data_IF_098266612996
#
_entry.id   IF_098266612996
#
_cell.length_a   1.000
_cell.length_b   1.000
_cell.length_c   1.000
_cell.angle_alpha   90.00
_cell.angle_beta   90.00
_cell.angle_gamma   90.00
#
_symmetry.space_group_name_H-M   'P 1'
#
loop_
_entity.id
_entity.type
_entity.pdbx_description
1 polymer ?
#
# COMPACT_ATOMS: atom_id res chain seq x y z
N UNK A 1 -23.66 18.34 -12.35
CA UNK A 1 -23.29 19.01 -10.58
C UNK A 1 -21.91 20.10 -11.07
N UNK A 2 -21.96 20.90 -10.49
CA UNK A 2 -20.95 22.58 -10.86
C UNK A 2 -19.60 21.87 -10.22
N UNK A 3 -18.47 22.31 -10.03
CA UNK A 3 -16.91 22.25 -9.45
C UNK A 3 -17.50 22.06 -8.02
N UNK A 4 -18.47 23.06 -7.37
CA UNK A 4 -18.35 23.12 -5.92
C UNK A 4 -19.17 22.26 -5.17
N UNK A 5 -20.07 21.43 -6.08
CA UNK A 5 -20.63 19.87 -5.14
C UNK A 5 -19.95 19.18 -5.08
N UNK A 6 -18.43 18.94 -5.75
CA UNK A 6 -17.67 17.64 -5.55
C UNK A 6 -16.58 17.50 -4.68
N UNK A 7 -16.62 18.55 -4.49
CA UNK A 7 -15.81 19.45 -2.97
C UNK A 7 -16.34 19.07 -1.61
N UNK A 8 -17.54 19.30 -1.64
CA UNK A 8 -18.82 18.82 -0.61
C UNK A 8 -18.66 17.47 -0.33
N UNK A 9 -18.63 16.73 -1.58
CA UNK A 9 -18.94 15.33 -1.50
C UNK A 9 -17.47 14.35 -0.94
N UNK A 10 -16.59 15.16 -1.46
CA UNK A 10 -15.25 14.10 -1.25
C UNK A 10 -14.88 14.42 0.39
N UNK A 11 -15.20 15.34 0.80
CA UNK A 11 -15.29 15.88 2.62
C UNK A 11 -15.82 14.90 3.41
N UNK A 12 -17.37 14.99 3.16
CA UNK A 12 -18.28 14.45 3.63
C UNK A 12 -17.87 12.53 3.99
N UNK A 13 -18.04 12.32 2.37
CA UNK A 13 -17.58 10.68 1.83
C UNK A 13 -16.19 10.38 3.25
N UNK A 14 -15.25 11.39 3.27
CA UNK A 14 -13.75 10.80 3.64
C UNK A 14 -14.64 10.54 5.47
N UNK A 15 -15.64 11.66 5.98
CA UNK A 15 -15.57 11.47 7.37
C UNK A 15 -16.80 10.40 7.44
N UNK A 16 -17.78 10.05 6.85
CA UNK A 16 -18.44 9.00 6.77
C UNK A 16 -17.59 7.68 6.77
N UNK A 17 -16.43 7.84 6.12
CA UNK A 17 -15.71 6.84 6.17
C UNK A 17 -14.85 6.28 7.32
N UNK A 18 -14.38 7.51 7.64
CA UNK A 18 -13.44 7.49 8.81
C UNK A 18 -14.41 7.13 10.19
N UNK A 19 -15.20 7.44 10.45
CA UNK A 19 -16.38 7.28 11.70
C UNK A 19 -16.55 5.59 11.52
N UNK A 20 -16.89 4.52 10.46
CA UNK A 20 -16.25 3.50 10.45
C UNK A 20 -15.18 2.50 10.85
N UNK A 21 -15.20 1.79 12.03
CA UNK A 21 -14.07 1.35 12.13
C UNK A 21 -13.66 0.34 11.51
N UNK A 22 -12.14 -0.26 11.24
CA UNK A 22 -12.00 -1.06 10.13
C UNK A 22 -10.61 -1.68 10.54
N UNK A 23 -10.12 -1.36 11.50
CA UNK A 23 -8.82 -2.68 11.65
C UNK A 23 -8.85 -3.46 12.22
N UNK A 24 -7.63 -4.38 12.38
CA UNK A 24 -7.65 -6.02 12.75
C UNK A 24 -7.94 -6.54 14.18
N UNK A 25 -8.41 -5.04 15.24
CA UNK A 25 -8.93 -5.26 16.30
C UNK A 25 -9.92 -4.82 16.47
N UNK A 26 -11.28 -4.50 15.24
CA UNK A 26 -12.45 -4.17 15.67
C UNK A 26 -13.02 -5.64 14.88
N UNK A 27 -14.10 -5.56 15.71
CA UNK A 27 -15.49 -6.73 15.09
C UNK A 27 -15.53 -6.76 13.99
N UNK A 28 -15.76 -7.55 13.40
CA UNK A 28 -16.06 -7.39 11.45
C UNK A 28 -14.99 -6.79 10.58
N UNK A 29 -14.33 -6.26 11.25
CA UNK A 29 -12.69 -5.45 11.02
C UNK A 29 -13.26 -4.39 9.54
N UNK A 30 -13.11 -5.25 8.04
CA UNK A 30 -13.40 -4.34 6.94
C UNK A 30 -15.01 -4.75 6.62
N UNK A 31 -15.73 -5.31 7.25
CA UNK A 31 -16.96 -5.99 6.84
C UNK A 31 -18.34 -4.50 6.66
N UNK A 32 -18.27 -3.65 7.43
CA UNK A 32 -18.91 -2.50 7.66
C UNK A 32 -18.52 -1.44 6.50
N UNK A 33 -17.21 -1.13 6.41
CA UNK A 33 -16.88 -0.42 5.41
C UNK A 33 -17.46 -0.54 3.85
N UNK A 34 -16.63 -1.95 3.73
CA UNK A 34 -16.93 -2.39 2.32
C UNK A 34 -18.67 -2.56 2.20
N UNK A 35 -19.51 -3.12 2.70
CA UNK A 35 -20.92 -3.03 2.53
C UNK A 35 -21.51 -1.18 2.32
N UNK A 36 -20.83 -0.11 3.31
CA UNK A 36 -21.07 1.03 3.25
C UNK A 36 -20.62 1.32 1.28
N UNK A 37 -19.35 1.22 1.04
CA UNK A 37 -19.22 1.64 -0.13
C UNK A 37 -19.95 0.54 -1.40
N UNK A 38 -20.34 -0.31 -1.39
CA UNK A 38 -21.36 -1.59 -2.09
C UNK A 38 -22.54 -0.43 -2.41
N UNK A 39 -23.30 -0.06 -0.80
CA UNK A 39 -24.39 0.47 -0.76
C UNK A 39 -24.16 2.20 -1.90
N UNK A 40 -23.24 2.52 -1.31
CA UNK A 40 -22.99 4.37 -1.69
C UNK A 40 -22.98 4.35 -3.38
N UNK A 41 -21.95 2.97 -3.80
CA UNK A 41 -22.09 2.78 -5.26
C UNK A 41 -23.06 2.50 -6.01
N UNK A 42 -24.15 2.26 -5.35
CA UNK A 42 -25.31 1.28 -6.15
C UNK A 42 -26.24 2.52 -6.20
N UNK A 43 -26.42 3.43 -4.86
CA UNK A 43 -27.74 4.27 -4.69
C UNK A 43 -27.48 5.24 -6.02
N UNK A 44 -26.31 5.27 -6.32
CA UNK A 44 -25.58 6.87 -7.74
C UNK A 44 -25.23 5.99 -8.86
N UNK A 45 -26.12 4.37 -8.79
CA UNK A 45 -26.26 3.95 -9.99
C UNK A 45 -25.16 2.89 -10.57
N UNK A 46 -23.75 2.74 -10.10
CA UNK A 46 -22.68 2.09 -10.12
C UNK A 46 -22.64 0.79 -9.54
N UNK A 47 -23.12 -0.11 -11.11
CA UNK A 47 -22.96 -1.33 -10.28
C UNK A 47 -21.69 -1.72 -9.61
N UNK A 48 -21.90 -2.62 -8.46
CA UNK A 48 -20.78 -2.45 -7.10
C UNK A 48 -21.50 -4.08 -6.55
N UNK A 49 -20.22 -4.59 -6.16
CA UNK A 49 -20.36 -6.20 -5.22
C UNK A 49 -18.92 -6.70 -4.28
N UNK A 50 -19.51 -7.04 -3.49
CA UNK A 50 -18.61 -7.91 -2.41
C UNK A 50 -18.12 -8.60 -3.34
N UNK A 51 -16.62 -8.74 -2.87
CA UNK A 51 -15.63 -10.10 -4.00
C UNK A 51 -14.90 -10.84 -2.56
N UNK A 52 -15.56 -12.32 -2.00
CA UNK A 52 -14.91 -12.83 -1.13
C UNK A 52 -13.58 -12.85 -1.07
N UNK A 53 -12.69 -12.79 -0.05
CA UNK A 53 -11.03 -12.44 0.13
C UNK A 53 -10.33 -12.93 1.25
N UNK A 54 -10.49 -12.91 2.11
CA UNK A 54 -9.87 -13.94 3.40
C UNK A 54 -10.65 -13.62 4.72
N UNK A 55 -10.93 -15.11 5.06
CA UNK A 55 -11.59 -14.91 6.98
C UNK A 55 -12.95 -14.26 7.32
N UNK A 56 -13.68 -14.53 5.36
CA UNK A 56 -15.06 -14.00 5.80
C UNK A 56 -15.44 -12.58 5.42
N UNK A 57 -13.98 -11.94 5.62
CA UNK A 57 -13.67 -10.85 4.74
C UNK A 57 -13.95 -10.25 2.89
N UNK A 58 -14.25 -9.12 2.57
CA UNK A 58 -14.70 -9.23 1.47
C UNK A 58 -13.77 -7.56 0.70
N UNK A 59 -13.04 -7.84 -0.42
CA UNK A 59 -13.29 -6.90 -0.88
C UNK A 59 -14.64 -6.01 -1.49
N UNK A 60 -14.23 -4.52 -2.40
CA UNK A 60 -15.64 -4.04 -2.85
C UNK A 60 -14.87 -3.92 -4.55
N UNK A 61 -15.80 -4.23 -5.44
CA UNK A 61 -15.39 -4.07 -6.55
C UNK A 61 -16.75 -3.67 -7.48
N UNK A 62 -16.38 -2.03 -7.62
CA UNK A 62 -17.89 -0.91 -8.44
C UNK A 62 -16.89 -1.06 -10.16
N UNK A 63 -17.92 -0.98 -10.64
CA UNK A 63 -17.22 -0.75 -12.25
C UNK A 63 -18.40 -0.02 -13.30
N UNK A 64 -17.67 1.09 -13.80
CA UNK A 64 -18.54 1.77 -14.62
C UNK A 64 -17.46 0.65 -16.06
N UNK A 65 -19.11 0.43 -16.94
CA UNK A 65 -18.46 -0.23 -18.18
C UNK A 65 -18.03 0.77 -19.52
N UNK A 66 -17.08 0.48 -20.26
CA UNK A 66 -16.26 1.52 -21.14
C UNK A 66 -17.14 0.00 -22.29
N UNK A 67 -15.97 0.88 -23.35
CA UNK A 67 -15.93 -0.04 -25.01
C UNK A 67 -14.91 -0.80 -24.84
N UNK A 68 -13.62 -1.63 -25.40
CA UNK A 68 -12.97 -2.29 -26.22
C UNK A 68 -11.28 -2.08 -25.94
N UNK A 69 -11.35 -0.59 -25.43
CA UNK A 69 -9.89 -0.09 -24.94
C UNK A 69 -9.65 0.02 -23.74
N UNK A 70 -8.43 0.37 -23.09
CA UNK A 70 -7.88 -0.01 -22.48
C UNK A 70 -8.72 -0.11 -21.46
N UNK A 71 -8.56 -0.48 -20.02
CA UNK A 71 -8.77 -0.32 -18.64
C UNK A 71 -7.97 0.16 -17.67
N UNK A 72 -9.13 0.92 -16.20
CA UNK A 72 -8.24 1.34 -15.45
C UNK A 72 -8.76 1.32 -13.93
N UNK A 73 -8.43 0.84 -13.14
CA UNK A 73 -8.13 0.34 -11.90
C UNK A 73 -8.08 1.42 -10.55
N UNK A 74 -9.01 1.83 -10.21
CA UNK A 74 -8.55 2.65 -8.68
C UNK A 74 -8.82 1.63 -7.90
N UNK A 75 -7.21 1.82 -7.08
CA UNK A 75 -7.32 0.94 -6.16
C UNK A 75 -6.91 1.59 -4.94
N UNK A 76 -7.37 1.21 -3.25
CA UNK A 76 -7.20 1.23 -2.68
C UNK A 76 -7.86 0.44 -1.04
N UNK A 77 -6.99 0.24 -0.05
CA UNK A 77 -6.99 -0.95 1.58
C UNK A 77 -8.26 0.12 2.01
N UNK A 78 -8.96 -0.83 2.49
CA UNK A 78 -10.36 0.14 3.24
C UNK A 78 -9.67 -0.16 4.84
N UNK A 79 -8.80 -1.24 5.09
CA UNK A 79 -8.39 -1.65 6.64
C UNK A 79 -7.14 0.04 7.04
N UNK A 80 -7.25 -0.14 8.38
CA UNK A 80 -6.37 1.20 8.91
C UNK A 80 -5.53 -0.15 9.94
N UNK A 81 -4.61 0.89 10.73
CA UNK A 81 -3.80 0.36 11.82
C UNK A 81 -5.11 0.78 12.88
N UNK A 82 -4.67 0.31 13.83
CA UNK A 82 -5.66 0.34 15.28
C UNK A 82 -5.37 2.00 15.72
N UNK A 83 -6.26 2.80 16.66
CA UNK A 83 -6.04 4.16 17.19
C UNK A 83 -4.88 4.32 17.94
N UNK A 84 -4.34 3.19 18.51
CA UNK A 84 -2.81 3.74 19.01
C UNK A 84 -3.18 4.98 19.89
N UNK A 85 -2.40 5.55 19.94
CA UNK A 85 -2.15 6.55 20.96
C UNK A 85 -3.30 8.39 20.71
N UNK A 86 -4.06 7.87 19.48
CA UNK A 86 -5.20 8.92 18.95
C UNK A 86 -6.05 8.85 19.71
N UNK A 87 -6.13 9.87 20.35
CA UNK A 87 -7.84 10.51 20.77
C UNK A 87 -8.93 10.60 19.75
N UNK A 88 -9.82 10.03 19.79
CA UNK A 88 -10.94 10.55 19.31
C UNK A 88 -11.02 9.62 17.70
N UNK A 89 -10.00 8.65 17.33
CA UNK A 89 -9.41 8.23 16.21
C UNK A 89 -10.49 8.44 15.22
N UNK A 90 -12.18 7.27 15.47
CA UNK A 90 -12.58 7.48 14.83
C UNK A 90 -14.14 8.55 14.66
N UNK A 91 -13.48 9.60 15.05
CA UNK A 91 -14.56 10.90 15.13
C UNK A 91 -14.04 12.20 14.53
N UNK A 92 -13.95 12.02 12.91
CA UNK A 92 -13.88 12.97 12.29
C UNK A 92 -13.84 14.09 12.22
N UNK A 93 -12.56 14.96 12.66
CA UNK A 93 -13.10 16.46 12.96
C UNK A 93 -12.25 17.50 11.39
N UNK A 94 -13.00 18.65 11.49
CA UNK A 94 -11.72 19.42 10.72
C UNK A 94 -11.58 20.69 11.87
N UNK A 95 -10.28 21.24 11.49
CA UNK A 95 -9.29 21.65 12.29
C UNK A 95 -8.77 22.62 11.22
N UNK A 96 -9.15 23.71 10.78
CA UNK A 96 -8.94 24.84 9.63
C UNK A 96 -8.43 23.94 8.84
N UNK A 97 -7.59 23.80 7.59
CA UNK A 97 -7.82 23.64 6.66
C UNK A 97 -7.54 21.89 6.52
N UNK A 98 -7.57 20.99 7.66
CA UNK A 98 -7.05 20.15 7.89
C UNK A 98 -8.67 19.15 8.54
N UNK A 99 -8.32 17.53 7.61
CA UNK A 99 -9.65 16.70 8.31
C UNK A 99 -8.55 15.73 9.06
N UNK A 100 -9.02 15.61 10.23
CA UNK A 100 -8.45 14.88 10.94
C UNK A 100 -9.29 13.27 11.63
N UNK A 101 -8.87 12.11 11.94
CA UNK A 101 -9.26 10.40 11.98
C UNK A 101 -8.25 9.68 11.56
N UNK A 102 -8.49 8.65 11.69
CA UNK A 102 -7.57 7.21 11.62
C UNK A 102 -8.16 7.10 10.08
N UNK A 103 -7.33 7.00 9.05
CA UNK A 103 -7.69 6.83 7.83
C UNK A 103 -7.50 7.64 6.98
N UNK A 104 -7.61 9.11 7.57
CA UNK A 104 -7.81 10.38 7.16
C UNK A 104 -6.88 10.27 5.71
N UNK A 105 -5.86 10.14 6.07
CA UNK A 105 -4.38 10.40 5.37
C UNK A 105 -3.88 8.40 4.94
N UNK A 106 -4.00 7.83 5.76
CA UNK A 106 -3.53 6.39 4.90
C UNK A 106 -5.24 5.05 5.13
N UNK A 107 -5.77 5.06 4.25
CA UNK A 107 -5.93 6.01 2.77
C UNK A 107 -7.82 6.20 2.66
N UNK A 108 -8.50 6.09 3.41
CA UNK A 108 -9.70 6.86 3.57
C UNK A 108 -10.04 7.72 2.46
N UNK A 109 -9.14 8.90 2.41
CA UNK A 109 -9.59 10.12 2.55
C UNK A 109 -9.38 9.32 0.34
N UNK A 110 -8.10 9.30 -0.15
CA UNK A 110 -8.08 8.39 -1.40
C UNK A 110 -9.11 7.76 -2.06
N UNK A 111 -9.60 6.60 -1.12
CA UNK A 111 -11.29 5.85 -1.18
C UNK A 111 -12.47 6.89 -1.59
N UNK A 112 -12.69 8.14 -0.70
CA UNK A 112 -13.55 9.06 -1.27
C UNK A 112 -13.22 9.78 -2.46
N UNK A 113 -11.86 10.11 -2.52
CA UNK A 113 -11.49 10.70 -3.99
C UNK A 113 -11.91 10.19 -5.14
N UNK A 114 -11.38 8.77 -4.85
CA UNK A 114 -12.05 7.69 -6.19
C UNK A 114 -13.12 7.32 -6.40
N UNK A 115 -14.03 7.28 -5.46
CA UNK A 115 -15.41 7.00 -5.80
C UNK A 115 -15.83 8.38 -5.86
N UNK A 116 -15.70 9.69 -5.75
CA UNK A 116 -16.01 10.82 -5.95
C UNK A 116 -15.72 10.72 -7.38
N UNK A 117 -14.65 10.85 -8.01
CA UNK A 117 -14.23 10.94 -9.37
C UNK A 117 -15.03 9.94 -10.22
N UNK A 118 -15.18 8.47 -10.11
CA UNK A 118 -15.83 7.66 -10.65
C UNK A 118 -17.86 8.32 -10.84
N UNK A 119 -18.11 8.84 -9.57
CA UNK A 119 -19.58 8.97 -9.36
C UNK A 119 -19.44 9.92 -10.08
N UNK A 120 -18.78 10.41 -10.39
CA UNK A 120 -18.50 12.58 -11.33
C UNK A 120 -18.50 11.84 -13.03
N UNK A 121 -17.50 10.94 -13.30
CA UNK A 121 -17.63 10.26 -14.73
C UNK A 121 -18.64 9.97 -15.29
N UNK A 122 -19.45 9.11 -13.99
CA UNK A 122 -20.89 8.32 -14.38
C UNK A 122 -22.18 9.25 -14.56
N UNK A 123 -21.86 10.39 -14.42
CA UNK A 123 -23.18 11.31 -13.88
C UNK A 123 -22.95 12.28 -15.15
N UNK A 124 -21.57 12.48 -15.89
CA UNK A 124 -21.43 13.24 -16.71
C UNK A 124 -22.05 13.11 -18.12
N UNK A 125 -22.93 14.28 -18.47
CA UNK A 125 -23.97 13.56 -19.66
C UNK A 125 -22.52 14.01 -20.95
N UNK A 126 -21.13 14.74 -21.02
CA UNK A 126 -21.20 14.55 -22.11
C UNK A 126 -20.23 13.08 -22.82
N UNK A 127 -20.04 12.10 -21.06
CA UNK A 127 -19.53 11.33 -21.70
C UNK A 127 -21.27 10.21 -22.03
N UNK A 128 -22.33 10.58 -21.50
CA UNK A 128 -23.43 9.86 -21.50
C UNK A 128 -23.99 9.90 -23.03
N UNK A 129 -24.02 11.22 -24.21
CA UNK A 129 -24.91 11.20 -25.03
C UNK A 129 -24.34 10.43 -25.99
N UNK A 130 -24.68 9.24 -25.98
CA UNK A 130 -25.26 8.31 -27.44
C UNK A 130 -25.92 8.74 -27.94
N UNK A 131 -25.94 8.82 -29.74
CA UNK A 131 -27.33 8.97 -30.59
C UNK A 131 -27.50 7.50 -31.05
N UNK A 132 -27.22 6.41 -30.04
CA UNK A 132 -28.13 4.93 -30.12
C UNK A 132 -29.76 5.12 -30.21
N UNK A 133 -30.27 4.11 -30.94
CA UNK A 133 -31.52 4.27 -30.91
C UNK A 133 -32.03 3.77 -29.63
N UNK A 134 -32.94 4.35 -28.85
CA UNK A 134 -33.77 3.61 -27.48
C UNK A 134 -33.93 2.35 -27.33
N UNK A 135 -33.04 1.96 -26.62
CA UNK A 135 -32.95 0.70 -26.14
C UNK A 135 -32.07 -0.10 -25.18
N UNK A 136 -30.92 0.45 -25.02
CA UNK A 136 -29.89 -0.26 -24.37
C UNK A 136 -29.23 1.35 -22.98
N UNK A 137 -29.41 0.90 -21.85
CA UNK A 137 -29.60 1.51 -20.34
C UNK A 137 -28.07 2.29 -20.80
N UNK A 138 -27.60 3.88 -21.28
CA UNK A 138 -26.49 4.30 -20.59
C UNK A 138 -24.88 3.30 -21.33
N UNK A 139 -24.63 3.46 -22.57
CA UNK A 139 -23.50 3.04 -22.56
C UNK A 139 -22.56 4.26 -22.16
N UNK A 140 -21.29 4.34 -20.94
CA UNK A 140 -20.83 5.59 -20.74
C UNK A 140 -19.76 5.30 -22.05
N UNK A 141 -19.30 6.78 -22.30
CA UNK A 141 -18.61 7.31 -23.73
C UNK A 141 -17.02 6.92 -23.21
N UNK A 142 -16.73 6.16 -22.20
CA UNK A 142 -15.47 5.74 -21.59
C UNK A 142 -15.01 4.31 -22.82
N UNK A 143 -13.48 4.67 -23.51
CA UNK A 143 -13.27 3.64 -24.39
C UNK A 143 -13.24 2.30 -23.79
N UNK A 144 -12.67 2.16 -22.58
CA UNK A 144 -12.33 0.66 -21.71
C UNK A 144 -13.10 1.22 -20.44
N UNK A 145 -12.71 -0.21 -19.84
CA UNK A 145 -13.64 -0.10 -18.14
C UNK A 145 -12.70 0.49 -17.13
N UNK A 146 -13.59 1.44 -16.47
CA UNK A 146 -12.85 2.08 -15.11
C UNK A 146 -13.95 1.17 -13.80
N UNK A 147 -12.83 0.49 -12.99
CA UNK A 147 -12.64 -0.08 -12.26
C UNK A 147 -12.37 0.43 -10.83
N UNK A 148 -13.20 0.73 -9.69
CA UNK A 148 -12.75 0.71 -8.08
C UNK A 148 -12.55 -0.65 -7.90
N UNK A 149 -11.31 -0.52 -6.72
CA UNK A 149 -10.72 -1.67 -5.47
C UNK A 149 -10.75 -1.33 -4.68
N UNK A 150 -11.78 -1.97 -3.85
CA UNK A 150 -11.48 -1.95 -2.19
C UNK A 150 -11.42 -2.98 -1.51
N UNK A 151 -9.47 -2.59 -1.68
CA UNK A 151 -8.97 -3.67 -0.80
C UNK A 151 -9.07 -4.29 0.94
N UNK A 152 -8.90 -5.45 1.42
CA UNK A 152 -8.51 -6.04 2.61
C UNK A 152 -7.80 -6.41 3.02
N UNK A 153 -6.66 -6.10 4.22
CA UNK A 153 -5.69 -6.61 5.13
C UNK A 153 -4.52 -6.12 4.35
N UNK A 154 -4.17 -4.57 3.98
CA UNK A 154 -2.77 -4.12 3.34
C UNK A 154 -2.09 -4.17 4.46
N UNK A 155 -2.97 -3.39 5.61
CA UNK A 155 -1.78 -3.51 6.95
C UNK A 155 -1.33 -4.57 7.64
N UNK A 156 -1.47 -5.42 7.11
CA UNK A 156 -1.39 -6.89 7.59
C UNK A 156 -0.40 -7.92 6.81
N UNK A 157 -0.86 -8.42 5.49
CA UNK A 157 -0.33 -8.56 5.35
C UNK A 157 -0.74 -9.05 3.47
N UNK A 158 -1.28 -7.98 3.11
CA UNK A 158 -2.27 -7.78 1.32
C UNK A 158 -2.72 -9.03 1.25
N UNK A 159 -3.81 -9.67 1.54
CA UNK A 159 -4.53 -10.87 1.37
C UNK A 159 -5.69 -10.21 0.43
N UNK A 160 -5.97 -9.74 0.48
CA UNK A 160 -7.28 -8.66 -0.38
C UNK A 160 -6.65 -8.85 -1.70
N UNK A 161 -5.24 -7.52 -2.18
CA UNK A 161 -5.08 -7.39 -3.33
C UNK A 161 -4.55 -8.83 -4.03
N UNK A 162 -4.43 -9.65 -3.37
CA UNK A 162 -4.06 -11.22 -4.27
C UNK A 162 -5.24 -11.69 -4.08
N UNK A 163 -6.47 -11.69 -3.52
CA UNK A 163 -7.77 -12.00 -3.81
C UNK A 163 -8.17 -11.36 -5.29
N UNK A 164 -8.31 -10.26 -5.81
CA UNK A 164 -8.21 -9.38 -6.34
C UNK A 164 -7.69 -10.04 -8.15
N UNK A 165 -6.44 -10.39 -7.74
CA UNK A 165 -5.68 -10.87 -8.75
C UNK A 165 -6.50 -12.20 -9.21
N UNK A 166 -6.31 -13.59 -8.05
CA UNK A 166 -6.42 -14.50 -8.02
C UNK A 166 -8.29 -14.93 -8.45
N UNK A 167 -8.93 -14.07 -8.40
CA UNK A 167 -10.19 -13.33 -9.21
C UNK A 167 -10.90 -13.36 -10.16
N UNK A 168 -9.06 -13.38 -10.88
CA UNK A 168 -9.81 -12.89 -12.77
C UNK A 168 -9.82 -11.33 -12.93
N UNK A 169 -9.92 -10.48 -11.91
CA UNK A 169 -10.11 -9.01 -12.16
C UNK A 169 -8.38 -8.58 -12.46
N UNK A 170 -8.21 -8.03 -14.14
CA UNK A 170 -7.95 -7.48 -14.73
C UNK A 170 -7.99 -6.46 -15.59
N UNK A 171 -6.93 -5.41 -15.30
CA UNK A 171 -7.10 -4.08 -15.98
C UNK A 171 -5.74 -3.66 -16.49
N UNK A 172 -5.67 -2.89 -17.66
CA UNK A 172 -4.24 -2.43 -17.98
C UNK A 172 -3.60 -1.83 -17.68
N UNK A 173 -3.90 -0.77 -16.46
CA UNK A 173 -3.80 0.25 -15.66
C UNK A 173 -4.17 0.52 -14.33
N UNK A 174 -3.18 0.41 -13.27
CA UNK A 174 -3.86 0.66 -11.97
C UNK A 174 -3.42 2.05 -11.52
N UNK A 175 -3.99 2.84 -10.54
CA UNK A 175 -3.48 3.63 -9.63
C UNK A 175 -3.82 3.33 -8.42
N UNK A 176 -2.86 2.63 -7.42
CA UNK A 176 -3.03 2.73 -5.72
C UNK A 176 -2.56 3.60 -5.31
N UNK A 177 -3.77 3.95 -4.10
CA UNK A 177 -4.46 5.81 -3.77
C UNK A 177 -3.53 6.06 -2.46
N UNK A 178 -2.17 5.38 -2.34
CA UNK A 178 -1.62 5.50 -1.14
C UNK A 178 -0.94 7.11 -1.24
N UNK A 179 -0.65 7.49 0.08
CA UNK A 179 -0.61 9.10 0.27
C UNK A 179 0.84 9.64 -0.10
N UNK A 180 1.23 10.51 -1.59
CA UNK A 180 2.28 10.91 -1.91
C UNK A 180 1.97 12.28 -1.78
N UNK A 181 1.13 13.13 -1.06
CA UNK A 181 0.78 14.14 -1.28
C UNK A 181 0.30 14.79 -3.28
N UNK A 182 0.40 14.00 -3.76
CA UNK A 182 -0.13 13.69 -5.42
C UNK A 182 0.25 14.10 -5.95
N UNK A 183 1.45 13.71 -5.49
CA UNK A 183 2.69 13.17 -6.62
C UNK A 183 2.91 12.15 -7.01
N UNK A 184 3.23 12.04 -8.06
CA UNK A 184 3.33 10.68 -9.01
C UNK A 184 4.28 9.95 -8.89
N UNK A 185 3.91 8.80 -7.95
CA UNK A 185 5.55 7.43 -7.63
C UNK A 185 5.03 6.65 -8.46
N UNK A 186 6.28 6.28 -9.31
CA UNK A 186 6.29 5.16 -10.76
C UNK A 186 7.15 4.13 -10.09
N UNK A 187 7.89 4.48 -8.65
CA UNK A 187 8.03 3.32 -8.37
C UNK A 187 7.96 3.36 -6.31
N UNK A 188 8.28 2.27 -5.90
CA UNK A 188 8.12 2.25 -4.57
C UNK A 188 9.26 0.84 -3.79
N UNK A 189 10.15 0.82 -2.71
CA UNK A 189 10.45 -0.38 -2.28
C UNK A 189 9.69 -1.65 -1.83
N UNK A 190 10.11 -2.71 -1.88
CA UNK A 190 9.80 -3.64 -1.58
C UNK A 190 10.06 -3.97 0.15
N UNK A 191 9.42 -5.00 0.91
CA UNK A 191 9.94 -5.39 1.63
C UNK A 191 9.70 -7.08 2.14
N UNK A 192 10.96 -7.27 2.99
CA UNK A 192 11.10 -8.89 3.85
C UNK A 192 11.57 -8.66 5.20
N UNK A 193 10.42 -9.22 5.75
CA UNK A 193 11.00 -9.00 7.17
C UNK A 193 10.93 -10.60 7.54
N UNK A 194 12.47 -10.75 8.47
CA UNK A 194 12.84 -11.98 8.41
C UNK A 194 13.38 -12.25 10.08
N UNK A 195 13.13 -13.44 10.61
CA UNK A 195 13.92 -13.67 11.93
C UNK A 195 14.48 -14.91 11.46
N UNK A 196 15.90 -14.40 12.11
CA UNK A 196 16.70 -15.33 12.53
C UNK A 196 16.24 -16.16 13.95
N UNK A 197 16.45 -17.36 14.08
CA UNK A 197 16.19 -18.09 15.54
C UNK A 197 17.14 -18.78 15.64
N UNK A 198 18.11 -18.17 16.62
CA UNK A 198 19.13 -19.53 17.25
C UNK A 198 19.31 -20.21 18.27
N UNK A 199 19.72 -21.55 18.27
CA UNK A 199 19.71 -22.62 19.34
C UNK A 199 20.85 -23.09 20.08
N UNK A 200 21.79 -22.16 20.58
CA UNK A 200 23.12 -22.91 21.17
C UNK A 200 22.59 -23.93 22.84
N UNK A 201 23.72 -24.23 23.25
CA UNK A 201 24.13 -25.04 24.65
C UNK A 201 24.04 -24.01 25.62
N UNK A 202 23.09 -24.76 26.56
CA UNK A 202 22.80 -23.42 28.03
C UNK A 202 24.19 -24.11 29.07
N UNK A 203 24.92 -23.38 29.65
CA UNK A 203 26.09 -23.84 30.85
C UNK A 203 26.07 -22.61 32.00
N UNK A 204 26.54 -22.97 33.19
CA UNK A 204 26.89 -22.02 34.48
C UNK A 204 27.26 -21.61 33.82
N UNK A 205 27.15 -20.24 34.57
CA UNK A 205 27.89 -18.52 33.46
C UNK A 205 29.33 -18.67 34.25
N UNK A 206 29.59 -19.73 34.96
CA UNK A 206 31.25 -19.32 35.73
C UNK A 206 32.08 -20.72 34.73
N UNK A 207 31.65 -21.50 33.98
CA UNK A 207 32.07 -22.27 33.12
C UNK A 207 31.71 -21.72 31.96
N UNK A 208 31.66 -20.97 31.33
CA UNK A 208 31.56 -20.69 29.87
C UNK A 208 31.55 -21.42 28.12
N UNK A 209 32.92 -22.21 28.56
CA UNK A 209 33.21 -23.09 27.58
C UNK A 209 32.55 -24.15 27.27
N UNK A 210 31.81 -24.30 28.56
CA UNK A 210 30.74 -26.00 28.47
C UNK A 210 29.67 -25.48 27.62
N UNK A 211 29.05 -24.00 27.40
CA UNK A 211 28.20 -24.06 26.57
C UNK A 211 28.47 -23.22 25.15
N UNK A 212 27.29 -22.85 24.53
CA UNK A 212 27.31 -22.33 23.20
C UNK A 212 26.44 -21.26 23.33
N UNK A 213 26.56 -19.82 23.35
CA UNK A 213 25.79 -18.63 23.70
C UNK A 213 25.01 -18.41 22.63
N UNK A 214 23.85 -18.47 22.60
CA UNK A 214 22.96 -17.69 20.91
C UNK A 214 22.57 -16.41 20.91
N UNK A 215 22.95 -15.49 22.50
CA UNK A 215 23.10 -14.03 22.12
C UNK A 215 24.57 -13.41 22.20
N UNK A 216 25.68 -14.82 21.91
CA UNK A 216 26.74 -13.82 21.64
C UNK A 216 26.85 -14.03 20.08
N UNK A 217 26.37 -15.60 19.31
CA UNK A 217 25.81 -15.68 18.16
C UNK A 217 25.20 -14.24 17.64
N UNK A 218 24.25 -13.79 18.13
CA UNK A 218 23.25 -13.26 17.78
C UNK A 218 23.56 -11.62 17.44
N UNK A 219 24.69 -10.97 18.52
CA UNK A 219 25.59 -10.06 18.69
C UNK A 219 26.26 -10.00 16.95
N UNK A 220 27.03 -11.22 16.71
CA UNK A 220 27.92 -11.28 15.67
C UNK A 220 27.24 -11.63 14.58
N UNK A 221 25.76 -11.78 14.46
CA UNK A 221 25.40 -11.34 13.29
C UNK A 221 25.14 -10.19 12.73
N UNK A 222 24.28 -9.46 13.90
CA UNK A 222 24.26 -8.05 13.95
C UNK A 222 24.86 -7.40 13.39
N UNK A 223 26.74 -7.74 14.09
CA UNK A 223 27.64 -6.72 13.70
C UNK A 223 27.94 -7.18 11.98
N UNK A 224 28.06 -8.70 11.95
CA UNK A 224 27.64 -8.67 10.31
C UNK A 224 27.07 -7.73 9.35
N UNK A 225 25.65 -8.05 9.25
CA UNK A 225 24.80 -7.39 8.71
C UNK A 225 25.34 -5.70 8.64
N UNK A 226 25.42 -5.11 9.65
CA UNK A 226 26.22 -3.56 9.56
C UNK A 226 27.50 -3.79 8.48
N UNK A 227 28.21 -4.41 9.13
CA UNK A 227 29.88 -4.34 8.67
C UNK A 227 30.03 -5.14 6.78
N UNK A 228 29.17 -5.92 6.48
CA UNK A 228 29.00 -6.68 5.41
C UNK A 228 27.99 -6.54 4.60
N UNK A 229 26.68 -6.52 5.20
CA UNK A 229 25.37 -6.46 4.28
C UNK A 229 24.93 -5.07 3.52
N UNK A 230 25.10 -4.46 5.14
CA UNK A 230 24.67 -2.95 4.61
C UNK A 230 25.52 -2.02 3.50
N UNK A 231 26.85 -2.50 3.65
CA UNK A 231 27.47 -1.73 2.42
C UNK A 231 27.70 -2.51 1.12
N UNK A 232 26.89 -3.22 1.00
CA UNK A 232 27.06 -3.99 -0.04
C UNK A 232 25.34 -3.27 -0.56
N UNK A 233 24.76 -3.31 -0.03
CA UNK A 233 23.16 -2.74 -0.17
C UNK A 233 22.63 -1.41 -0.70
N UNK A 234 23.95 -0.52 0.19
CA UNK A 234 24.41 0.52 0.01
C UNK A 234 24.72 1.32 -1.94
N UNK A 235 25.24 0.32 -2.34
CA UNK A 235 25.98 0.33 -3.48
C UNK A 235 24.63 -0.08 -4.97
N UNK A 236 23.68 -1.02 -4.33
CA UNK A 236 22.32 -0.95 -4.69
C UNK A 236 21.63 0.33 -4.89
N UNK A 237 21.89 1.14 -5.96
CA UNK A 237 20.88 2.17 -6.13
C UNK A 237 19.83 2.50 -6.94
N UNK A 238 18.72 2.81 -7.01
CA UNK A 238 17.41 3.36 -7.85
C UNK A 238 17.93 4.50 -7.58
N UNK A 239 17.40 5.03 -8.82
CA UNK A 239 17.25 6.86 -9.11
C UNK A 239 16.12 7.28 -8.30
N UNK A 240 15.34 6.67 -8.30
CA UNK A 240 13.93 7.32 -7.51
C UNK A 240 13.97 6.96 -5.76
N UNK A 241 14.15 6.10 -5.53
CA UNK A 241 14.10 5.09 -4.07
C UNK A 241 15.60 5.33 -3.44
N UNK A 242 17.12 5.53 -3.85
CA UNK A 242 18.41 5.60 -3.48
C UNK A 242 18.53 4.13 -3.02
N UNK A 243 18.90 3.58 -1.86
CA UNK A 243 19.69 2.25 -1.33
C UNK A 243 19.16 1.46 -0.83
N UNK A 244 18.16 0.17 -1.20
CA UNK A 244 18.11 -0.87 -0.45
C UNK A 244 19.12 -1.02 0.73
N UNK A 245 18.07 -1.88 2.06
CA UNK A 245 18.48 -1.18 3.25
C UNK A 245 17.81 -2.32 3.97
N UNK A 246 19.01 -2.78 5.56
CA UNK A 246 18.60 -3.38 6.13
C UNK A 246 18.53 -2.93 7.60
N UNK A 247 17.75 -2.82 8.69
CA UNK A 247 17.62 -2.77 10.06
C UNK A 247 17.33 -4.03 10.91
N UNK A 248 17.98 -3.91 12.22
CA UNK A 248 17.14 -5.11 13.14
C UNK A 248 16.56 -4.18 13.82
N UNK A 249 15.40 -4.73 14.12
CA UNK A 249 14.45 -4.22 14.63
C UNK A 249 14.17 -4.73 16.40
N UNK A 250 14.34 -5.94 16.60
CA UNK A 250 14.04 -6.44 17.65
C UNK A 250 15.70 -7.74 17.62
N UNK A 251 16.41 -7.88 19.07
CA UNK A 251 16.93 -8.85 19.36
C UNK A 251 16.50 -9.19 20.77
N UNK A 252 15.87 -10.67 21.40
CA UNK A 252 15.64 -11.54 22.41
C UNK A 252 16.19 -12.52 22.63
N UNK A 253 17.02 -12.83 23.74
CA UNK A 253 17.80 -13.86 24.15
C UNK A 253 17.78 -13.69 25.63
N UNK A 254 18.41 -14.99 25.63
CA UNK A 254 18.75 -15.73 27.49
C UNK A 254 17.68 -15.42 27.96
N UNK A 255 17.88 -15.85 29.76
CA UNK A 255 17.14 -15.86 30.91
C UNK A 255 17.69 -15.16 32.00
N UNK A 256 18.59 -15.63 32.29
CA UNK A 256 19.22 -15.06 33.42
C UNK A 256 21.40 -14.43 33.38
N UNK A 257 22.04 -14.13 34.25
CA UNK A 257 23.09 -13.38 34.00
C UNK A 257 24.14 -14.30 34.13
N UNK A 258 23.66 -15.41 34.84
CA UNK A 258 25.06 -16.55 35.49
C UNK A 258 24.78 -17.70 34.27
N UNK A 259 23.27 -17.50 33.07
CA UNK A 259 23.25 -19.07 32.33
C UNK A 259 23.92 -18.11 31.28
N UNK A 260 24.87 -19.67 30.54
CA UNK A 260 25.11 -19.23 29.17
C UNK A 260 23.51 -19.61 28.37
N UNK A 261 23.38 -18.33 27.59
CA UNK A 261 22.20 -17.84 26.83
C UNK A 261 22.17 -19.12 25.74
N UNK A 262 21.22 -20.28 26.04
CA UNK A 262 20.76 -20.70 24.76
C UNK A 262 19.93 -20.97 24.02
N UNK A 263 19.06 -19.72 23.86
CA UNK A 263 18.47 -19.35 22.84
C UNK A 263 18.10 -17.57 22.36
N UNK A 264 18.08 -17.10 21.18
CA UNK A 264 18.10 -16.21 20.72
C UNK A 264 17.40 -15.44 19.60
N UNK A 265 16.21 -14.56 19.67
CA UNK A 265 15.74 -14.40 18.42
C UNK A 265 16.23 -13.02 17.61
N UNK A 266 16.47 -12.85 15.86
CA UNK A 266 16.63 -11.84 15.35
C UNK A 266 15.51 -11.19 14.99
N UNK A 267 14.52 -10.00 14.51
CA UNK A 267 13.51 -9.80 13.53
C UNK A 267 14.43 -8.86 13.03
N UNK A 268 14.31 -8.87 11.70
CA UNK A 268 15.15 -8.13 10.74
C UNK A 268 14.09 -7.24 9.39
N UNK A 269 14.12 -6.13 9.39
CA UNK A 269 13.32 -5.33 8.36
C UNK A 269 14.82 -5.58 7.17
N UNK A 270 14.11 -6.07 5.99
CA UNK A 270 14.67 -6.13 4.75
C UNK A 270 14.10 -4.96 3.51
N UNK A 271 14.52 -3.78 3.44
CA UNK A 271 13.73 -2.78 1.98
C UNK A 271 14.77 -3.18 0.67
N UNK A 272 13.51 -3.61 -0.19
CA UNK A 272 14.30 -3.95 -1.52
C UNK A 272 13.79 -2.80 -2.65
N UNK A 273 14.94 -2.69 -3.42
CA UNK A 273 14.57 -1.74 -4.72
C UNK A 273 14.39 -2.65 -5.80
N UNK A 274 13.79 -2.20 -6.83
CA UNK A 274 13.74 -3.17 -8.36
C UNK A 274 15.49 -3.41 -8.84
N UNK A 275 15.24 -5.08 -9.24
CA UNK A 275 16.71 -5.48 -9.16
C UNK A 275 17.29 -5.87 -7.76
N UNK A 276 16.49 -5.94 -6.80
CA UNK A 276 17.08 -6.89 -5.67
C UNK A 276 16.74 -8.32 -6.11
N UNK A 277 17.12 -9.18 -5.63
CA UNK A 277 16.77 -10.50 -6.03
C UNK A 277 17.09 -11.34 -4.84
N UNK A 278 16.25 -12.16 -3.73
CA UNK A 278 16.01 -12.86 -2.82
C UNK A 278 17.01 -12.34 -1.77
N UNK A 279 16.04 -11.44 -1.23
CA UNK A 279 16.70 -10.99 0.53
C UNK A 279 16.35 -11.65 1.49
N UNK A 280 15.35 -12.87 1.11
CA UNK A 280 15.93 -14.05 2.36
C UNK A 280 17.24 -14.93 2.42
N UNK A 281 17.50 -15.42 1.07
CA UNK A 281 18.66 -16.17 1.02
C UNK A 281 20.15 -14.78 1.31
N UNK A 282 20.16 -13.75 1.29
CA UNK A 282 21.22 -12.93 1.04
C UNK A 282 21.72 -12.95 2.98
N UNK A 283 20.07 -13.02 3.44
CA UNK A 283 20.44 -13.27 5.47
C UNK A 283 20.30 -14.40 5.27
N UNK A 284 20.13 -15.22 4.81
CA UNK A 284 20.77 -17.09 5.19
C UNK A 284 22.31 -17.26 4.64
N UNK A 285 23.02 -16.40 3.68
CA UNK A 285 24.08 -16.71 3.42
C UNK A 285 24.87 -15.85 5.16
N UNK A 286 24.58 -14.63 5.69
CA UNK A 286 25.45 -13.89 6.36
C UNK A 286 24.92 -14.68 7.61
N UNK A 287 24.50 -15.02 7.79
CA UNK A 287 24.14 -16.03 9.27
C UNK A 287 24.74 -17.26 9.06
N UNK A 288 25.28 -17.70 7.82
CA UNK A 288 25.54 -18.97 7.78
C UNK A 288 27.20 -18.81 7.93
N UNK A 289 27.84 -18.01 6.93
CA UNK A 289 29.05 -17.45 7.60
C UNK A 289 28.98 -17.14 9.18
N UNK A 290 28.68 -16.65 10.31
CA UNK A 290 28.63 -16.45 11.22
C UNK A 290 28.11 -17.91 12.22
N UNK A 291 27.72 -18.89 11.95
CA UNK A 291 26.93 -19.60 12.10
C UNK A 291 27.50 -21.26 12.20
N UNK A 292 27.69 -21.17 10.74
CA UNK A 292 28.29 -22.94 9.99
C UNK A 292 29.32 -23.24 10.36
N UNK A 293 28.87 -24.33 10.71
CA UNK A 293 29.41 -25.62 11.45
C UNK A 293 30.04 -25.31 12.98
N UNK A 294 29.78 -24.20 13.84
CA UNK A 294 29.64 -24.16 15.16
C UNK A 294 29.43 -25.24 15.94
N UNK A 295 29.72 -26.39 16.05
CA UNK A 295 28.99 -27.18 16.96
C UNK A 295 28.39 -26.93 18.25
N UNK A 296 27.23 -27.65 18.60
CA UNK A 296 26.02 -27.25 19.63
C UNK A 296 25.54 -25.96 19.14
N UNK A 297 25.50 -25.31 18.40
CA UNK A 297 24.80 -24.13 17.30
C UNK A 297 23.90 -24.62 16.05
N UNK A 298 22.63 -24.36 16.91
CA UNK A 298 21.61 -24.37 15.27
C UNK A 298 20.87 -23.04 14.87
N UNK A 299 20.68 -22.76 13.56
CA UNK A 299 19.84 -21.56 13.43
C UNK A 299 19.01 -21.86 12.30
N UNK A 300 17.89 -20.85 12.35
CA UNK A 300 17.07 -20.65 11.00
C UNK A 300 16.77 -19.42 11.29
N UNK A 301 16.28 -19.46 9.50
CA UNK A 301 16.23 -18.21 9.23
C UNK A 301 14.99 -18.14 8.06
N UNK A 302 13.95 -17.74 8.42
CA UNK A 302 12.57 -17.60 8.20
C UNK A 302 11.89 -16.21 7.82
N UNK A 303 11.05 -16.05 6.53
CA UNK A 303 10.54 -14.89 6.51
C UNK A 303 9.19 -15.10 7.27
N UNK A 304 8.87 -13.89 8.37
CA UNK A 304 7.33 -13.58 8.63
C UNK A 304 6.21 -13.36 8.19
N UNK A 305 5.17 -13.99 8.22
CA UNK A 305 3.54 -14.23 7.86
C UNK A 305 3.44 -12.31 6.86
N UNK A 306 3.70 -11.49 7.98
CA UNK A 306 2.98 -10.10 7.08
C UNK A 306 3.90 -9.54 5.81
N UNK A 307 4.71 -10.35 5.05
CA UNK A 307 5.60 -10.80 3.78
C UNK A 307 5.88 -11.62 2.80
N UNK A 308 5.58 -13.38 4.11
CA UNK A 308 5.39 -14.47 3.20
C UNK A 308 3.73 -14.67 2.86
N UNK A 309 2.91 -14.11 3.11
CA UNK A 309 1.74 -14.58 2.64
C UNK A 309 1.52 -13.58 1.38
N UNK A 310 1.82 -12.63 1.29
CA UNK A 310 1.80 -12.27 -0.55
C UNK A 310 3.41 -11.28 -0.35
N UNK A 311 4.12 -11.59 -1.54
CA UNK A 311 5.31 -11.38 -1.96
C UNK A 311 5.31 -9.77 -1.94
N UNK A 312 6.25 -8.99 -0.61
CA UNK A 312 6.29 -7.37 -0.82
C UNK A 312 7.11 -7.27 -2.10
N UNK A 313 7.00 -7.62 -2.94
CA UNK A 313 8.31 -6.79 -4.25
C UNK A 313 8.23 -5.52 -4.15
N UNK A 314 9.33 -5.14 -4.49
CA UNK A 314 9.14 -3.95 -5.18
C UNK A 314 8.70 -3.27 -6.71
N UNK A 315 7.91 -2.19 -6.77
CA UNK A 315 7.44 -1.65 -7.85
C UNK A 315 8.25 -0.92 -8.67
N UNK A 316 7.90 -0.78 -10.14
CA UNK A 316 9.10 0.31 -11.04
C UNK A 316 8.18 -0.15 -12.07
N UNK A 317 7.56 1.05 -13.03
CA UNK A 317 7.08 1.58 -13.93
C UNK A 317 7.65 2.75 -14.64
N UNK A 318 7.27 2.61 -16.24
CA UNK A 318 8.38 3.02 -17.06
C UNK A 318 7.77 4.60 -16.81
N UNK A 319 8.51 5.60 -16.51
CA UNK A 319 7.92 7.11 -17.13
C UNK A 319 7.63 7.52 -18.11
N UNK A 320 7.66 6.61 -19.56
CA UNK A 320 6.97 6.94 -20.62
C UNK A 320 5.97 5.73 -20.70
N UNK A 321 5.38 5.52 -20.14
CA UNK A 321 4.43 4.68 -20.27
C UNK A 321 2.96 5.76 -20.48
N UNK A 322 2.11 5.26 -20.80
CA UNK A 322 0.57 6.01 -21.02
C UNK A 322 0.10 6.10 -19.47
N UNK A 323 0.26 5.41 -19.02
CA UNK A 323 0.11 5.62 -17.21
C UNK A 323 0.22 6.77 -16.96
N UNK A 324 2.15 6.86 -16.95
CA UNK A 324 2.93 7.73 -16.19
C UNK A 324 2.55 9.38 -16.85
N UNK A 325 2.26 9.48 -17.95
CA UNK A 325 2.31 10.62 -18.71
C UNK A 325 1.14 11.07 -18.85
N UNK A 326 -0.34 10.65 -18.46
CA UNK A 326 -1.56 10.79 -18.06
C UNK A 326 -1.72 11.16 -16.59
N UNK A 327 -0.88 10.50 -15.63
CA UNK A 327 -0.69 10.95 -14.02
C UNK A 327 0.19 11.99 -14.14
N UNK A 328 1.04 12.28 -14.45
CA UNK A 328 1.94 13.54 -14.51
C UNK A 328 0.98 14.56 -14.86
N UNK A 329 0.76 14.86 -16.47
CA UNK A 329 -0.24 15.85 -17.21
C UNK A 329 -1.62 15.83 -15.86
N UNK A 330 -2.15 14.96 -15.71
CA UNK A 330 -3.58 15.44 -14.57
C UNK A 330 -2.90 16.25 -13.49
N UNK A 331 -2.01 15.63 -12.91
CA UNK A 331 -1.85 16.39 -11.50
C UNK A 331 -1.04 17.59 -11.67
N UNK A 332 0.00 17.77 -12.75
CA UNK A 332 -0.14 19.45 -13.57
C UNK A 332 -0.95 20.49 -13.58
N UNK A 333 -2.00 19.65 -14.20
CA UNK A 333 -3.33 20.41 -14.21
C UNK A 333 -3.88 20.83 -12.47
N UNK A 334 -3.95 19.95 -12.10
CA UNK A 334 -4.38 20.36 -10.54
C UNK A 334 -3.71 20.88 -9.94
N UNK A 335 -2.58 21.02 -9.85
CA UNK A 335 -1.69 22.07 -8.92
C UNK A 335 -2.08 23.55 -9.61
N UNK A 336 -1.79 24.44 -8.11
CA UNK A 336 -2.72 26.01 -8.48
C UNK A 336 -1.37 26.89 -9.31
N UNK A 337 -0.59 26.31 -10.51
CA UNK A 337 0.03 26.69 -11.23
C UNK A 337 1.53 27.43 -10.24
N UNK A 338 1.31 27.04 -9.15
CA UNK A 338 2.89 27.55 -8.48
C UNK A 338 4.30 26.40 -8.34
N UNK A 339 4.41 25.37 -8.60
CA UNK A 339 4.95 24.46 -9.17
C UNK A 339 5.68 24.06 -10.50
N UNK A 340 6.68 23.65 -11.08
CA UNK A 340 7.46 23.08 -11.93
C UNK A 340 6.82 21.91 -11.80
N UNK A 341 6.26 21.42 -12.98
CA UNK A 341 5.36 20.17 -13.51
C UNK A 341 6.00 19.13 -12.59
N UNK A 342 5.24 18.53 -11.98
CA UNK A 342 5.64 17.46 -10.57
C UNK A 342 6.83 16.70 -11.20
N UNK A 343 7.94 16.40 -11.25
CA UNK A 343 8.59 15.23 -11.32
C UNK A 343 7.76 14.41 -10.89
N UNK A 344 8.21 13.03 -11.67
CA UNK A 344 7.76 12.16 -10.64
C UNK A 344 8.71 11.11 -9.69
N UNK A 345 8.59 10.53 -8.37
CA UNK A 345 8.78 10.43 -7.30
C UNK A 345 9.26 9.11 -6.79
N UNK A 346 10.11 8.36 -6.19
CA UNK A 346 10.06 7.21 -5.18
C UNK A 346 8.87 7.13 -4.09
N UNK A 347 8.58 5.77 -3.79
CA UNK A 347 8.13 5.90 -2.34
C UNK A 347 9.35 4.61 -1.42
N UNK A 348 9.22 4.72 -0.30
CA UNK A 348 9.99 3.75 0.67
C UNK A 348 9.23 2.84 1.00
N UNK A 349 8.05 2.95 1.07
CA UNK A 349 7.16 1.96 1.88
C UNK A 349 6.49 1.12 0.79
N UNK A 350 6.34 -0.02 1.05
CA UNK A 350 5.29 -1.12 0.32
C UNK A 350 3.96 -0.76 -0.27
N UNK A 351 3.33 -1.45 -1.26
CA UNK A 351 2.03 -0.84 -1.48
C UNK A 351 1.70 -2.15 -2.31
N UNK A 352 -0.07 -2.39 -2.70
CA UNK A 352 -0.75 -3.24 -2.70
C UNK A 352 0.13 -3.11 -4.61
N UNK A 353 0.39 -2.06 -4.89
CA UNK A 353 0.48 -2.05 -6.13
C UNK A 353 1.54 -2.65 -6.76
N UNK A 354 2.73 -3.14 -6.48
CA UNK A 354 3.76 -4.21 -6.54
C UNK A 354 3.15 -5.81 -7.04
N UNK A 355 2.06 -5.78 -6.01
CA UNK A 355 1.18 -7.32 -6.23
C UNK A 355 0.03 -7.16 -7.97
N UNK A 356 -0.29 -5.81 -8.47
CA UNK A 356 -0.89 -5.77 -9.17
C UNK A 356 -0.12 -6.26 -10.61
N UNK A 357 1.18 -5.17 -9.99
CA UNK A 357 2.53 -5.15 -11.15
C UNK A 357 3.09 -6.59 -11.17
N UNK A 358 3.44 -6.83 -10.70
CA UNK A 358 3.84 -8.81 -10.82
C UNK A 358 2.67 -9.75 -11.88
N UNK A 359 1.60 -9.12 -11.71
CA UNK A 359 0.54 -9.80 -12.33
C UNK A 359 0.00 -9.25 -13.83
N UNK A 360 1.01 -8.36 -13.86
CA UNK A 360 1.09 -7.75 -15.70
C UNK A 360 0.25 -6.37 -15.69
N UNK A 361 -0.57 -5.59 -14.71
CA UNK A 361 -1.30 -4.72 -14.66
C UNK A 361 -0.28 -3.25 -14.10
N UNK A 362 0.10 -2.36 -15.41
CA UNK A 362 0.74 -1.31 -15.46
C UNK A 362 0.43 -0.52 -14.17
N UNK A 363 1.13 -0.63 -13.06
CA UNK A 363 0.86 0.22 -11.91
C UNK A 363 1.65 1.45 -11.19
N UNK A 364 0.75 2.42 -11.11
CA UNK A 364 1.29 3.74 -9.92
C UNK A 364 0.62 4.11 -9.19
N UNK A 365 1.70 4.76 -7.99
CA UNK A 365 1.32 4.93 -6.39
C UNK A 365 0.97 6.85 -6.83
N UNK A 366 -0.19 7.08 -6.04
CA UNK A 366 -0.61 8.84 -6.20
C UNK A 366 -1.72 8.79 -5.29
N UNK A 367 -1.98 9.49 -4.61
CA UNK A 367 -3.05 9.83 -3.66
C UNK A 367 -2.79 11.22 -2.83
N UNK A 368 -3.56 11.49 -1.95
CA UNK A 368 -3.57 12.64 -1.08
C UNK A 368 -3.54 12.54 0.06
N UNK A 369 -2.55 12.88 0.99
CA UNK A 369 -1.99 13.54 2.32
C UNK A 369 -0.63 12.76 1.97
N UNK A 370 0.04 13.23 3.23
CA UNK A 370 1.59 13.05 3.45
C UNK A 370 1.78 11.39 4.61
N UNK A 371 2.59 10.75 4.24
CA UNK A 371 2.69 8.87 4.74
C UNK A 371 3.21 9.95 6.09
N UNK A 372 3.87 10.37 6.52
CA UNK A 372 4.37 11.05 7.85
C UNK A 372 3.64 11.44 8.85
N UNK A 373 2.21 11.42 7.96
CA UNK A 373 1.45 11.79 8.97
C UNK A 373 0.32 10.08 9.19
N UNK A 374 0.58 9.04 8.76
CA UNK A 374 0.00 8.13 8.86
C UNK A 374 0.52 7.30 10.30
N UNK A 375 -0.30 6.40 10.55
CA UNK A 375 -0.20 5.26 11.82
C UNK A 375 0.40 6.32 12.88
N UNK A 376 0.35 7.59 13.44
CA UNK A 376 0.88 8.05 13.95
C UNK A 376 -0.56 8.29 14.81
N UNK A 377 -0.35 9.02 16.37
CA UNK A 377 -1.36 10.35 16.93
C UNK A 377 -1.74 11.66 15.99
N UNK A 378 -1.26 11.87 14.94
CA UNK A 378 -1.63 13.15 14.10
C UNK A 378 -2.13 12.67 12.33
N UNK A 379 -2.66 11.54 12.31
CA UNK A 379 -3.43 11.03 11.23
C UNK A 379 -4.31 12.30 10.37
N UNK A 380 -4.12 12.86 9.32
CA UNK A 380 -5.03 13.84 8.84
C UNK A 380 -4.42 14.29 7.15
N UNK A 381 -5.81 14.82 6.56
CA UNK A 381 -5.35 15.23 5.04
C UNK A 381 -5.70 16.39 5.01
N UNK A 382 -5.01 17.61 4.24
CA UNK A 382 -5.50 18.52 3.61
C UNK A 382 -7.00 18.67 2.71
N UNK A 383 -8.08 19.33 3.67
CA UNK A 383 -8.93 19.08 2.29
C UNK A 383 -8.51 19.58 0.92
N UNK A 384 -7.98 20.94 0.72
CA UNK A 384 -7.46 20.66 -0.32
C UNK A 384 -6.91 19.77 -1.22
N UNK A 385 -6.66 18.92 -0.67
CA UNK A 385 -5.67 17.31 -1.15
C UNK A 385 -6.77 16.63 -1.15
N UNK A 386 -7.70 16.14 -0.82
CA UNK A 386 -9.18 15.62 -1.19
C UNK A 386 -10.03 16.21 -2.21
N UNK A 387 -10.02 17.29 -2.16
CA UNK A 387 -10.92 17.85 -3.79
C UNK A 387 -9.93 17.79 -5.06
N UNK A 388 -8.84 18.47 -4.65
CA UNK A 388 -7.71 17.70 -5.92
C UNK A 388 -7.10 16.65 -6.55
N UNK A 389 -7.54 15.24 -5.28
CA UNK A 389 -7.51 14.45 -5.87
C UNK A 389 -8.52 13.81 -6.97
N UNK A 390 -9.78 14.13 -6.38
CA UNK A 390 -10.85 13.97 -7.47
C UNK A 390 -10.54 14.58 -8.83
N UNK A 391 -9.90 15.74 -9.12
CA UNK A 391 -9.55 16.37 -10.31
C UNK A 391 -8.29 15.47 -11.11
N UNK A 392 -7.51 15.02 -10.21
CA UNK A 392 -6.63 14.21 -11.14
C UNK A 392 -7.01 12.72 -11.16
N UNK A 393 -7.81 11.84 -10.07
CA UNK A 393 -8.07 10.63 -10.47
C UNK A 393 -9.01 10.40 -12.06
N UNK A 394 -10.13 11.94 -12.12
CA UNK A 394 -10.89 12.15 -13.11
C UNK A 394 -10.11 12.06 -14.52
N UNK A 395 -8.81 13.16 -14.37
CA UNK A 395 -7.96 13.50 -14.94
C UNK A 395 -7.28 12.36 -15.95
N UNK A 396 -6.60 11.92 -14.91
CA UNK A 396 -6.22 10.04 -15.14
C UNK A 396 -7.17 9.49 -16.21
N UNK A 397 -8.43 9.08 -15.88
CA UNK A 397 -9.20 8.03 -16.34
C UNK A 397 -9.24 9.02 -17.99
N UNK A 398 -9.87 10.35 -18.07
CA UNK A 398 -10.19 10.99 -18.68
C UNK A 398 -8.86 10.70 -20.04
N UNK A 399 -7.80 10.80 -19.82
CA UNK A 399 -6.82 10.97 -20.58
C UNK A 399 -6.45 9.46 -21.53
N UNK A 400 -6.71 8.29 -20.51
CA UNK A 400 -6.34 6.82 -20.68
C UNK A 400 -7.63 6.37 -21.50
N UNK A 401 -8.81 6.82 -21.05
CA UNK A 401 -9.71 6.40 -21.67
C UNK A 401 -11.20 6.90 -22.05
N UNK A 402 -10.62 8.24 -22.53
CA UNK A 402 -11.88 9.12 -23.50
C UNK A 402 -11.80 8.67 -24.67
N UNK A 403 -12.24 8.67 -25.54
CA UNK A 403 -12.21 8.93 -26.83
C UNK A 403 -11.93 9.60 -27.45
N UNK A 404 -10.54 9.83 -28.29
CA UNK A 404 -9.79 10.72 -28.72
C UNK A 404 -11.24 11.10 -29.64
N UNK A 405 -11.34 12.54 -29.71
CA UNK A 405 -12.22 13.25 -30.82
C UNK A 405 -11.51 13.21 -32.26
#
# INVERSE_FOLDING_TARGET
MGPDAHRSDVLELTRQLIAIESHRLCDGREAEIARFLVDWFTERGIQAQLQPAVDGRSNVIARIPGGDGPSLMLCGHMDTVPSGDMADAFSPRVDGDLLWGRGACDMKGAIAAMCVAMATLHCDKALTRSSAPQGHLGSSRLSGDLVFVGTVDEETGGLGVKAVVDGGIRTDYAVVGEPTNLRVALAHKGACFARVTLRGRGAHGSCPEEGVSAVSYAAKIVSALEEELRPRLVRRTHPLLGSSTVSVGRVCGGTQPNIVAEGCEIDIDRRMVPGDNDPLAELRSIVESVCGGVEGLAFDVVEMPMTSAVPHTPLETSGNSPLAEAALAASALAADGSEESPAAIGVTYWTDGSHLADHGIQTIVLGPGDIANAHGPRDHVEIAQLERAVDVYRGIALRLLGNAR
#
